data_IF_486563295964
#
_entry.id   IF_486563295964
#
_cell.length_a   1.000
_cell.length_b   1.000
_cell.length_c   1.000
_cell.angle_alpha   90.00
_cell.angle_beta   90.00
_cell.angle_gamma   90.00
#
_symmetry.space_group_name_H-M   'P 1'
#
loop_
_entity.id
_entity.type
_entity.pdbx_description
1 polymer ?
#
# COMPACT_ATOMS: atom_id res chain seq x y z
N UNK A 1 9.73 -1.22 16.60
CA UNK A 1 9.98 -2.45 17.08
C UNK A 1 9.62 -3.12 15.68
N UNK A 2 9.97 -4.53 14.98
CA UNK A 2 10.11 -5.41 13.83
C UNK A 2 8.67 -6.48 14.02
N UNK A 3 8.14 -7.06 13.13
CA UNK A 3 7.31 -7.97 12.83
C UNK A 3 6.59 -8.02 12.20
N UNK A 4 5.79 -9.44 11.71
CA UNK A 4 5.47 -10.16 10.58
C UNK A 4 3.84 -9.46 10.64
N UNK A 5 3.04 -8.53 10.32
CA UNK A 5 1.66 -8.71 10.13
C UNK A 5 1.08 -10.17 9.83
N UNK A 6 0.45 -10.47 11.31
CA UNK A 6 -0.53 -12.55 11.05
C UNK A 6 -1.96 -11.84 10.67
N UNK A 7 -2.49 -11.12 10.94
CA UNK A 7 -3.80 -10.95 10.97
C UNK A 7 -4.46 -8.89 10.81
N UNK A 8 -4.64 -8.17 10.19
CA UNK A 8 -5.98 -7.20 10.26
C UNK A 8 -7.46 -7.33 10.35
N UNK A 9 -7.74 -6.83 11.73
CA UNK A 9 -9.23 -7.28 11.86
C UNK A 9 -10.04 -5.49 12.06
N UNK A 10 -11.09 -5.17 11.12
CA UNK A 10 -11.40 -4.09 11.25
C UNK A 10 -12.42 -3.68 10.12
N UNK A 11 -12.64 -2.68 9.94
CA UNK A 11 -12.96 -0.93 10.95
C UNK A 11 -13.99 -1.76 12.25
N UNK A 12 -13.72 -1.81 13.43
CA UNK A 12 -14.64 -1.86 14.83
C UNK A 12 -14.98 -0.58 15.47
N UNK A 13 -15.78 -0.26 15.82
CA UNK A 13 -16.64 1.36 16.38
C UNK A 13 -15.61 1.11 17.90
N UNK A 14 -15.46 1.94 18.75
CA UNK A 14 -14.97 2.30 19.99
C UNK A 14 -16.39 2.27 20.72
N UNK A 15 -16.28 2.83 22.39
CA UNK A 15 -17.36 2.98 22.53
C UNK A 15 -17.67 4.54 22.62
N UNK A 16 -16.75 5.46 22.03
CA UNK A 16 -16.59 6.83 21.70
C UNK A 16 -17.50 7.06 19.94
N UNK A 17 -17.21 6.07 19.36
CA UNK A 17 -18.02 5.89 18.44
C UNK A 17 -16.88 6.02 17.43
N UNK A 18 -15.16 6.42 17.78
CA UNK A 18 -14.30 6.09 16.42
C UNK A 18 -13.98 5.29 16.16
N UNK A 19 -13.00 4.45 14.89
CA UNK A 19 -13.48 3.66 14.14
C UNK A 19 -11.55 3.17 14.83
N UNK A 20 -11.69 1.75 14.88
CA UNK A 20 -9.87 1.69 15.20
C UNK A 20 -10.10 0.37 14.60
N UNK A 21 -8.85 -0.07 14.01
CA UNK A 21 -8.46 -1.17 13.63
C UNK A 21 -7.52 -2.33 14.27
N UNK A 22 -7.55 -3.67 14.74
CA UNK A 22 -6.74 -4.34 15.59
C UNK A 22 -5.84 -5.41 14.49
N UNK A 23 -4.60 -4.99 14.76
CA UNK A 23 -3.31 -5.77 13.67
C UNK A 23 -2.81 -7.01 15.13
N UNK A 24 -2.35 -7.53 14.21
CA UNK A 24 -1.57 -9.06 14.92
C UNK A 24 -0.19 -8.84 14.46
N UNK A 25 0.91 -8.31 15.29
CA UNK A 25 1.90 -8.51 14.55
C UNK A 25 3.05 -9.59 15.61
N UNK A 26 3.94 -10.14 15.03
CA UNK A 26 4.73 -11.37 15.78
C UNK A 26 4.20 -12.08 17.02
N UNK A 27 2.51 -11.89 16.79
CA UNK A 27 1.71 -12.91 18.03
C UNK A 27 1.34 -11.56 19.00
N UNK A 28 1.84 -10.41 19.07
CA UNK A 28 1.23 -9.36 20.27
C UNK A 28 -0.09 -8.56 18.93
N UNK A 29 -1.54 -8.68 19.72
CA UNK A 29 -2.17 -7.65 19.37
C UNK A 29 -2.48 -6.21 19.91
N UNK A 30 -2.79 -5.35 18.75
CA UNK A 30 -2.33 -4.28 19.16
C UNK A 30 -3.55 -3.44 18.08
N UNK A 31 -3.96 -1.83 18.58
CA UNK A 31 -4.89 -1.34 17.98
C UNK A 31 -4.05 0.06 17.27
N UNK A 32 -4.97 0.05 16.27
CA UNK A 32 -5.20 1.61 15.40
C UNK A 32 -5.93 2.30 15.02
N UNK A 33 -5.44 3.62 15.14
CA UNK A 33 -7.19 4.24 15.39
C UNK A 33 -6.81 5.78 14.45
N UNK A 34 -5.29 5.48 13.59
CA UNK A 34 -5.37 6.44 12.46
C UNK A 34 -5.78 5.44 11.26
N UNK A 35 -6.70 5.25 10.50
CA UNK A 35 -7.39 4.42 9.19
C UNK A 35 -5.72 4.71 8.56
N UNK A 36 -5.36 5.50 8.16
CA UNK A 36 -3.79 5.83 7.08
C UNK A 36 -2.89 5.26 7.68
N UNK A 37 -2.89 5.07 8.45
CA UNK A 37 -1.42 3.87 9.24
C UNK A 37 -1.27 2.13 8.46
N UNK A 38 -2.56 1.70 8.15
CA UNK A 38 -3.06 0.72 7.49
C UNK A 38 -3.16 0.57 6.23
N UNK A 39 -3.27 1.62 5.33
CA UNK A 39 -3.30 1.52 4.10
C UNK A 39 -2.18 1.20 3.43
N UNK A 40 -2.42 0.10 2.61
CA UNK A 40 -0.84 -0.65 1.73
C UNK A 40 -0.41 -1.92 2.95
N UNK A 41 -0.98 -1.96 4.33
CA UNK A 41 -0.25 -3.16 4.42
C UNK A 41 -1.15 -4.12 4.34
N UNK A 42 -0.98 -5.28 4.36
CA UNK A 42 -1.49 -6.64 4.20
C UNK A 42 -1.17 -7.54 5.21
N UNK A 43 -1.72 -8.51 5.43
CA UNK A 43 -1.13 -9.78 5.89
C UNK A 43 0.05 -10.62 5.29
N UNK A 44 0.43 -10.87 6.39
CA UNK A 44 2.20 -11.39 5.72
C UNK A 44 2.95 -10.42 5.38
N UNK A 45 2.92 -8.87 5.83
CA UNK A 45 3.92 -8.32 5.36
C UNK A 45 4.59 -8.07 6.41
N UNK A 46 6.06 -7.51 6.34
CA UNK A 46 7.03 -7.23 7.30
C UNK A 46 7.02 -5.76 7.73
N UNK A 47 7.17 -5.41 8.59
CA UNK A 47 6.65 -3.69 8.94
C UNK A 47 7.05 -3.43 9.74
N UNK A 48 7.65 -2.72 9.95
CA UNK A 48 8.41 -1.55 11.60
C UNK A 48 7.35 -1.13 11.83
N UNK A 49 7.02 -0.95 13.11
CA UNK A 49 5.91 -0.28 13.86
C UNK A 49 6.38 0.14 15.24
N UNK A 50 5.92 1.37 15.79
CA UNK A 50 5.47 1.52 17.45
C UNK A 50 4.56 1.86 17.95
N UNK A 51 4.50 1.32 18.84
CA UNK A 51 3.47 1.99 19.86
C UNK A 51 3.43 2.36 21.18
N UNK A 52 2.44 3.06 21.21
CA UNK A 52 1.87 3.97 22.71
C UNK A 52 0.89 3.27 23.64
N UNK A 53 1.36 2.86 24.95
CA UNK A 53 0.34 1.93 25.61
C UNK A 53 -0.58 3.81 26.70
N UNK A 54 -1.71 3.51 26.13
CA UNK A 54 -2.74 3.89 26.79
C UNK A 54 -3.91 2.96 27.80
N UNK A 55 -3.23 3.41 29.51
CA UNK A 55 -4.04 2.34 29.85
C UNK A 55 -3.81 0.45 29.92
N UNK A 56 -4.55 -0.01 29.26
CA UNK A 56 -4.66 -1.57 29.49
C UNK A 56 -4.71 -1.74 27.56
N UNK A 57 -4.46 -0.89 26.73
CA UNK A 57 -4.62 -0.88 25.11
C UNK A 57 -3.40 -0.36 24.93
N UNK A 58 -2.67 -1.06 23.83
CA UNK A 58 -1.20 -0.59 22.76
C UNK A 58 -2.21 -0.21 22.16
N UNK A 59 -1.41 1.24 21.29
CA UNK A 59 -2.32 1.94 19.94
C UNK A 59 -0.81 1.77 19.58
N UNK A 60 -0.58 1.62 18.33
CA UNK A 60 0.30 1.78 16.95
C UNK A 60 0.45 3.38 16.90
N UNK A 61 1.71 4.14 17.10
CA UNK A 61 1.45 5.49 16.74
C UNK A 61 2.74 5.82 15.51
N UNK A 62 3.63 3.90 14.74
CA UNK A 62 4.19 4.57 13.40
C UNK A 62 3.61 2.96 13.29
N UNK A 63 3.45 2.85 11.99
CA UNK A 63 3.15 1.73 11.06
C UNK A 63 4.30 1.85 9.55
N UNK A 64 5.12 1.21 9.69
CA UNK A 64 5.75 1.22 7.99
C UNK A 64 6.30 0.07 7.56
N UNK A 65 6.02 -0.44 6.07
CA UNK A 65 6.52 -1.71 5.63
C UNK A 65 7.65 -1.72 5.06
N UNK A 66 8.25 -2.57 5.52
CA UNK A 66 9.54 -2.79 5.06
C UNK A 66 9.59 -3.24 3.73
N UNK A 67 10.30 -2.67 2.83
CA UNK A 67 10.92 -2.89 1.56
C UNK A 67 11.35 -4.35 1.61
N UNK A 68 11.29 -5.52 1.29
CA UNK A 68 12.11 -6.24 0.89
C UNK A 68 13.12 -6.20 -0.09
N UNK A 69 14.16 -6.14 0.32
CA UNK A 69 15.41 -6.29 0.07
C UNK A 69 15.26 -7.70 -1.24
N UNK A 70 14.56 -7.70 -2.32
CA UNK A 70 14.58 -8.52 -3.21
C UNK A 70 15.89 -9.08 -3.60
N UNK A 71 16.46 -10.09 -3.11
CA UNK A 71 17.32 -10.59 -3.14
C UNK A 71 17.00 -11.50 -4.04
N UNK A 72 16.70 -10.71 -5.66
CA UNK A 72 16.52 -11.85 -6.56
C UNK A 72 17.91 -12.64 -6.68
N UNK A 73 17.94 -13.80 -6.06
CA UNK A 73 19.33 -14.68 -6.51
C UNK A 73 18.68 -15.17 -8.28
N UNK A 74 19.58 -14.23 -9.06
CA UNK A 74 19.58 -14.49 -10.38
C UNK A 74 20.66 -15.01 -10.47
N UNK A 75 20.77 -16.39 -11.05
CA UNK A 75 22.41 -16.97 -11.77
C UNK A 75 22.90 -15.37 -12.15
N UNK A 76 24.43 -15.46 -11.61
CA UNK A 76 24.82 -14.47 -12.29
C UNK A 76 25.75 -14.67 -13.47
N UNK A 77 24.92 -14.96 -14.36
CA UNK A 77 25.33 -15.01 -16.16
C UNK A 77 24.34 -14.18 -17.17
N UNK A 78 23.86 -13.04 -16.59
CA UNK A 78 23.36 -12.12 -17.94
C UNK A 78 23.83 -10.57 -17.31
N UNK A 79 25.66 -10.94 -17.56
CA UNK A 79 26.27 -9.63 -17.70
C UNK A 79 25.95 -9.22 -19.25
N UNK A 80 26.01 -7.61 -18.90
CA UNK A 80 26.13 -6.93 -19.73
C UNK A 80 24.94 -6.68 -21.09
N UNK A 81 23.72 -6.04 -21.11
CA UNK A 81 23.43 -4.71 -22.24
C UNK A 81 22.54 -5.43 -22.97
N UNK A 82 21.11 -5.32 -22.46
CA UNK A 82 20.13 -5.24 -23.31
C UNK A 82 19.28 -4.52 -22.51
N UNK A 83 18.80 -3.72 -23.04
CA UNK A 83 17.20 -3.49 -23.63
C UNK A 83 16.74 -4.95 -23.75
N UNK A 84 15.22 -5.19 -23.04
CA UNK A 84 14.90 -6.23 -22.35
C UNK A 84 13.29 -6.22 -22.19
N UNK A 85 13.02 -5.84 -23.63
CA UNK A 85 11.53 -6.30 -24.44
C UNK A 85 10.57 -6.64 -23.47
N UNK A 86 9.36 -6.00 -22.86
CA UNK A 86 8.10 -6.47 -22.83
C UNK A 86 7.36 -7.36 -23.45
N UNK A 87 7.95 -8.73 -23.95
CA UNK A 87 6.90 -9.22 -24.61
C UNK A 87 5.64 -9.19 -24.17
N UNK A 88 4.79 -8.42 -24.80
CA UNK A 88 3.94 -8.13 -25.99
C UNK A 88 2.44 -8.52 -26.22
N UNK A 89 2.06 -8.06 -24.85
CA UNK A 89 0.60 -8.35 -24.26
C UNK A 89 -0.46 -7.67 -23.76
N UNK A 90 -0.04 -6.87 -22.70
CA UNK A 90 -0.30 -6.35 -21.56
C UNK A 90 0.19 -4.55 -21.86
N UNK A 91 1.07 -4.56 -22.25
CA UNK A 91 1.44 -3.08 -22.64
C UNK A 91 0.92 -2.50 -23.88
N UNK A 92 0.33 -3.22 -24.95
CA UNK A 92 -0.68 -2.78 -25.60
C UNK A 92 -1.75 -2.19 -25.52
N UNK A 93 -2.40 -2.66 -24.39
CA UNK A 93 -3.95 -2.18 -24.12
C UNK A 93 -3.52 -1.01 -22.87
N UNK A 94 -2.41 -0.89 -22.27
CA UNK A 94 -2.38 0.09 -21.38
C UNK A 94 -1.62 1.12 -22.11
N UNK A 95 -0.85 1.17 -23.07
CA UNK A 95 -0.72 2.13 -23.99
C UNK A 95 -2.25 2.87 -24.88
N UNK A 96 -2.92 1.79 -25.02
CA UNK A 96 -3.76 2.65 -25.74
C UNK A 96 -5.09 2.92 -24.78
N UNK A 97 -5.23 2.55 -23.53
CA UNK A 97 -6.29 3.02 -22.59
C UNK A 97 -5.52 4.26 -21.98
N UNK A 98 -4.14 4.52 -22.25
CA UNK A 98 -3.51 6.14 -21.62
C UNK A 98 -4.03 6.20 -22.77
N UNK A 99 -3.39 6.49 -23.69
CA UNK A 99 -3.76 7.57 -24.88
C UNK A 99 -5.19 7.91 -24.93
N UNK A 100 -5.98 7.31 -24.81
CA UNK A 100 -7.19 7.57 -24.87
C UNK A 100 -8.15 8.47 -23.34
N UNK A 101 -7.45 8.16 -22.41
CA UNK A 101 -7.61 8.74 -21.37
C UNK A 101 -6.98 10.47 -21.27
N UNK A 102 -5.75 10.29 -22.00
CA UNK A 102 -5.11 11.45 -22.37
C UNK A 102 -6.43 12.54 -23.06
N UNK A 103 -6.47 12.08 -24.27
CA UNK A 103 -7.69 13.13 -24.93
C UNK A 103 -9.18 12.89 -23.87
N UNK A 104 -9.77 12.35 -23.26
CA UNK A 104 -10.65 12.86 -22.80
C UNK A 104 -9.95 13.70 -21.86
N UNK A 105 -9.15 13.34 -21.05
CA UNK A 105 -9.32 15.00 -20.36
C UNK A 105 -9.11 16.43 -20.90
N UNK A 106 -8.60 16.11 -22.33
CA UNK A 106 -8.69 17.78 -23.10
C UNK A 106 -9.69 18.32 -23.62
N UNK A 107 -10.18 17.35 -24.08
CA UNK A 107 -12.29 17.23 -24.06
C UNK A 107 -12.87 17.74 -22.84
N UNK A 108 -12.61 17.40 -21.90
CA UNK A 108 -13.53 17.95 -20.95
C UNK A 108 -12.92 19.12 -20.12
N UNK A 109 -11.93 19.48 -20.35
CA UNK A 109 -10.70 20.66 -20.27
C UNK A 109 -11.11 21.79 -21.18
N UNK A 110 -11.87 21.49 -22.40
CA UNK A 110 -12.12 22.52 -23.27
C UNK A 110 -14.03 22.90 -22.63
N UNK A 111 -14.06 21.87 -22.46
CA UNK A 111 -15.64 22.03 -22.32
C UNK A 111 -16.16 23.14 -20.81
N UNK A 112 -15.35 23.39 -19.75
CA UNK A 112 -15.69 23.99 -18.99
C UNK A 112 -15.29 25.10 -19.17
N UNK A 113 -14.89 25.65 -20.56
CA UNK A 113 -14.20 27.53 -20.61
C UNK A 113 -15.59 27.85 -21.54
N UNK A 114 -16.93 27.20 -21.89
CA UNK A 114 -18.25 27.36 -22.40
C UNK A 114 -19.55 27.82 -21.46
N UNK A 115 -19.19 27.39 -20.64
CA UNK A 115 -20.49 27.80 -19.04
C UNK A 115 -20.17 28.68 -18.39
N UNK A 116 -19.86 30.19 -18.83
CA UNK A 116 -19.90 31.76 -18.57
C UNK A 116 -21.64 32.16 -18.41
#
# INVERSE_FOLDING_TARGET
MEGKVESIIGPKKSRNGKDYFVLTIGGETLSVWEPSLVEGICEGDDVCYEFSVSGSFKNITFLEKKEAEIKCDYPAEFTKGSEVDTSGRIDERLCEISNKLSVIIEILSEKDSDKK
#
